data_IF_695500632104
#
_entry.id   IF_695500632104
#
_cell.length_a   1.000
_cell.length_b   1.000
_cell.length_c   1.000
_cell.angle_alpha   90.00
_cell.angle_beta   90.00
_cell.angle_gamma   90.00
#
_symmetry.space_group_name_H-M   'P 1'
#
loop_
_entity.id
_entity.type
_entity.pdbx_description
1 polymer ?
#
# COMPACT_ATOMS: atom_id res chain seq x y z
N UNK A 1 -17.39 18.77 2.36
CA UNK A 1 -16.68 18.90 1.28
C UNK A 1 -17.30 18.20 0.14
N UNK A 2 -16.43 17.45 -0.67
CA UNK A 2 -17.21 17.08 -1.80
C UNK A 2 -18.31 16.02 -1.87
N UNK A 3 -17.91 14.92 -1.21
CA UNK A 3 -18.59 13.48 -0.38
C UNK A 3 -19.79 13.92 0.13
N UNK A 4 -20.21 15.40 0.78
CA UNK A 4 -21.20 15.30 1.67
C UNK A 4 -22.09 16.51 0.88
N UNK A 5 -22.14 16.98 -0.32
CA UNK A 5 -22.37 17.97 -1.24
C UNK A 5 -23.38 16.49 -2.27
N UNK A 6 -22.63 15.14 -2.60
CA UNK A 6 -23.24 13.78 -3.66
C UNK A 6 -24.25 13.07 -2.65
N UNK A 7 -23.81 13.00 -1.03
CA UNK A 7 -24.22 12.29 -0.43
C UNK A 7 -25.67 13.13 -0.32
N UNK A 8 -25.78 14.36 0.68
CA UNK A 8 -27.20 15.24 0.17
C UNK A 8 -27.89 14.98 -1.43
N UNK A 9 -27.01 15.56 -1.95
CA UNK A 9 -27.05 15.59 -3.44
C UNK A 9 -28.32 14.20 -3.90
N UNK A 10 -28.02 13.03 -3.47
CA UNK A 10 -28.40 12.04 -3.90
C UNK A 10 -30.14 11.19 -3.34
N UNK A 11 -30.05 12.15 -2.08
CA UNK A 11 -31.82 12.20 -1.47
C UNK A 11 -32.56 12.67 -2.19
N UNK A 12 -31.87 14.12 -2.63
CA UNK A 12 -32.93 14.80 -3.74
C UNK A 12 -32.85 14.08 -5.07
N UNK A 13 -32.17 13.45 -5.29
CA UNK A 13 -32.23 12.63 -6.92
C UNK A 13 -33.71 11.78 -6.71
N UNK A 14 -33.56 11.35 -5.62
CA UNK A 14 -34.50 10.23 -5.24
C UNK A 14 -35.48 11.16 -5.29
N UNK A 15 -36.10 11.68 -4.37
CA UNK A 15 -37.36 12.77 -4.39
C UNK A 15 -38.02 13.14 -5.53
N UNK A 16 -36.52 13.47 -6.77
CA UNK A 16 -36.91 14.20 -8.27
C UNK A 16 -37.21 13.12 -9.18
N UNK A 17 -36.67 11.88 -8.67
CA UNK A 17 -37.28 10.79 -9.95
C UNK A 17 -38.58 9.89 -9.46
N UNK A 18 -38.86 10.11 -8.11
CA UNK A 18 -40.21 10.04 -7.48
C UNK A 18 -41.43 10.54 -8.54
N UNK A 19 -41.30 11.89 -8.37
CA UNK A 19 -41.96 12.97 -8.60
C UNK A 19 -42.34 12.99 -10.50
N UNK A 20 -41.23 12.55 -10.47
CA UNK A 20 -41.45 12.42 -12.04
C UNK A 20 -41.70 11.15 -12.89
N UNK A 21 -41.74 10.23 -11.94
CA UNK A 21 -42.71 8.45 -12.36
C UNK A 21 -44.06 9.05 -12.37
N UNK A 22 -44.18 9.73 -11.00
CA UNK A 22 -45.86 10.26 -10.42
C UNK A 22 -46.31 10.69 -11.86
N UNK A 23 -45.44 12.15 -12.34
CA UNK A 23 -46.52 12.91 -13.45
C UNK A 23 -46.22 11.92 -14.85
N UNK A 24 -45.16 11.19 -14.94
CA UNK A 24 -45.37 10.65 -15.83
C UNK A 24 -46.22 9.02 -16.53
N UNK A 25 -47.03 8.61 -15.21
CA UNK A 25 -47.81 7.57 -15.06
C UNK A 25 -46.95 6.34 -15.17
N UNK A 26 -45.36 6.58 -15.56
CA UNK A 26 -44.45 5.26 -15.41
C UNK A 26 -44.00 4.58 -14.25
N UNK A 27 -44.22 3.64 -13.70
CA UNK A 27 -43.60 2.56 -12.94
C UNK A 27 -42.39 2.48 -13.47
N UNK A 28 -41.09 3.15 -13.08
CA UNK A 28 -39.80 2.35 -13.34
C UNK A 28 -39.99 0.96 -12.69
N UNK A 29 -39.26 -0.23 -13.57
CA UNK A 29 -39.61 -1.33 -12.94
C UNK A 29 -38.46 -1.42 -11.50
N UNK A 30 -38.74 -1.97 -10.64
CA UNK A 30 -38.03 -2.26 -9.39
C UNK A 30 -36.59 -2.77 -9.39
N UNK A 31 -36.41 -2.98 -10.81
CA UNK A 31 -34.60 -3.87 -11.49
C UNK A 31 -33.82 -2.48 -11.52
N UNK A 32 -34.14 -0.95 -11.73
CA UNK A 32 -33.14 -0.29 -12.17
C UNK A 32 -33.10 0.83 -10.27
N UNK A 33 -33.72 0.34 -9.49
CA UNK A 33 -33.90 0.97 -8.30
C UNK A 33 -33.68 0.40 -7.10
N UNK A 34 -32.62 -0.73 -7.61
CA UNK A 34 -32.15 -1.60 -6.53
C UNK A 34 -31.86 -1.16 -5.35
N UNK A 35 -30.95 -0.46 -5.08
CA UNK A 35 -30.31 0.35 -3.93
C UNK A 35 -31.12 0.92 -3.26
N UNK A 36 -31.98 1.50 -3.55
CA UNK A 36 -32.93 2.30 -2.80
C UNK A 36 -34.20 1.50 -2.21
N UNK A 37 -34.42 0.27 -2.19
CA UNK A 37 -35.42 -1.06 -1.44
C UNK A 37 -35.27 -0.87 -0.38
N UNK A 38 -36.64 -0.62 -0.08
CA UNK A 38 -36.63 -0.77 1.58
C UNK A 38 -35.57 -1.89 2.82
N UNK A 39 -35.83 -2.88 1.88
CA UNK A 39 -34.83 -4.00 2.87
C UNK A 39 -33.42 -4.15 2.25
N UNK A 40 -32.90 -3.06 1.81
CA UNK A 40 -31.48 -3.08 1.40
C UNK A 40 -31.12 -1.47 2.48
N UNK A 41 -31.91 -0.84 2.63
CA UNK A 41 -31.86 0.94 3.26
C UNK A 41 -31.71 0.27 4.88
N UNK A 42 -33.06 -1.31 5.32
CA UNK A 42 -32.83 -1.67 6.38
C UNK A 42 -31.63 -2.67 6.78
N UNK A 43 -31.41 -3.23 6.09
CA UNK A 43 -29.68 -3.72 6.01
C UNK A 43 -28.77 -2.96 6.14
N UNK A 44 -28.72 -1.92 5.22
CA UNK A 44 -27.25 -0.92 5.64
C UNK A 44 -27.34 -0.44 7.13
N UNK A 45 -28.65 0.15 7.60
CA UNK A 45 -28.97 0.52 8.85
C UNK A 45 -28.79 -0.40 10.08
N UNK A 46 -28.75 -1.92 9.91
CA UNK A 46 -28.14 -2.84 10.38
C UNK A 46 -27.02 -3.08 10.34
N UNK A 47 -26.28 -2.88 9.32
CA UNK A 47 -24.63 -3.20 9.12
C UNK A 47 -24.11 -1.84 9.97
N UNK A 48 -24.91 -0.72 9.48
CA UNK A 48 -23.98 0.80 10.14
C UNK A 48 -24.29 0.75 12.03
N UNK A 49 -25.11 -0.41 12.02
CA UNK A 49 -25.61 -0.57 14.06
C UNK A 49 -24.33 -1.18 14.23
N UNK A 50 -24.28 -2.14 13.36
CA UNK A 50 -23.41 -3.37 13.86
C UNK A 50 -21.69 -2.43 14.39
N UNK A 51 -21.36 -2.01 13.10
CA UNK A 51 -19.98 -1.18 12.86
C UNK A 51 -19.57 -0.13 14.29
N UNK A 52 -20.78 0.59 13.82
CA UNK A 52 -20.94 1.55 15.67
C UNK A 52 -21.10 1.01 16.55
N UNK A 53 -21.11 -0.39 17.07
CA UNK A 53 -21.39 -1.11 18.33
C UNK A 53 -19.60 -1.76 18.20
N UNK A 54 -19.39 -2.07 17.19
CA UNK A 54 -17.86 -2.71 17.26
C UNK A 54 -16.83 -1.80 17.01
N UNK A 55 -16.34 -0.38 16.38
CA UNK A 55 -15.91 0.29 17.00
C UNK A 55 -16.23 1.05 18.16
N UNK A 56 -16.95 1.03 18.78
CA UNK A 56 -17.49 1.65 20.29
C UNK A 56 -16.22 0.88 21.12
N UNK A 57 -16.36 -1.08 20.98
CA UNK A 57 -15.26 -1.74 21.26
C UNK A 57 -14.21 -1.50 21.52
N UNK A 58 -14.24 -1.71 19.92
CA UNK A 58 -12.53 -1.04 19.66
C UNK A 58 -12.21 -0.24 18.94
N UNK A 59 -11.80 0.83 19.55
CA UNK A 59 -11.78 2.17 19.15
C UNK A 59 -10.59 2.20 18.78
N UNK A 60 -10.71 2.51 17.41
CA UNK A 60 -9.07 2.66 16.64
C UNK A 60 -8.16 3.81 16.82
N UNK A 61 -8.96 4.49 17.51
CA UNK A 61 -8.39 6.28 17.68
C UNK A 61 -8.30 6.37 19.40
N UNK A 62 -7.78 5.69 19.97
CA UNK A 62 -7.19 6.21 21.15
C UNK A 62 -6.43 7.46 21.28
N UNK A 63 -6.93 7.88 22.35
CA UNK A 63 -5.88 9.55 22.30
C UNK A 63 -4.66 9.19 22.65
N UNK A 64 -4.11 9.05 21.87
CA UNK A 64 -2.19 8.97 22.07
C UNK A 64 -1.30 9.66 21.38
N UNK A 65 -0.56 10.74 21.48
CA UNK A 65 0.81 11.28 21.33
C UNK A 65 0.94 10.73 20.66
N UNK A 66 0.68 9.82 19.98
CA UNK A 66 2.15 9.16 18.54
C UNK A 66 1.21 8.40 17.50
N UNK A 67 2.02 8.73 16.22
CA UNK A 67 0.92 8.23 15.05
C UNK A 67 1.25 6.25 15.12
N UNK A 68 -0.19 5.74 14.77
CA UNK A 68 -0.35 4.55 15.26
C UNK A 68 -1.00 4.38 13.92
N UNK A 69 -0.70 2.97 13.62
CA UNK A 69 -1.01 1.87 12.08
C UNK A 69 -2.28 1.62 12.65
N UNK A 70 -3.53 1.79 12.30
CA UNK A 70 -4.63 1.57 12.52
C UNK A 70 -4.69 -0.43 12.39
N UNK A 71 -4.26 -0.99 11.23
CA UNK A 71 -4.40 -1.77 10.60
C UNK A 71 -3.24 -2.72 11.86
N UNK A 72 -2.06 -2.37 12.05
CA UNK A 72 -1.56 -3.08 12.95
C UNK A 72 -0.83 -2.90 14.13
N UNK A 73 -1.50 -1.41 14.62
CA UNK A 73 -1.23 -1.02 16.02
C UNK A 73 0.26 -0.53 16.27
N UNK A 74 0.99 -0.04 14.86
CA UNK A 74 2.59 -0.11 15.23
C UNK A 74 2.51 1.23 14.83
N UNK A 75 3.64 2.04 16.28
CA UNK A 75 4.15 3.70 16.14
C UNK A 75 4.42 3.84 14.96
N UNK A 76 4.31 5.07 14.40
CA UNK A 76 4.92 5.51 13.10
C UNK A 76 6.26 6.55 13.57
N UNK A 77 7.10 5.77 13.49
CA UNK A 77 8.67 6.85 13.50
C UNK A 77 9.12 7.38 12.13
N UNK A 78 9.88 8.11 11.75
CA UNK A 78 10.25 8.99 11.01
C UNK A 78 10.38 8.68 9.50
N UNK A 79 9.94 7.27 9.29
CA UNK A 79 10.68 6.47 8.40
C UNK A 79 8.76 6.17 7.53
N UNK A 80 7.56 6.72 7.94
CA UNK A 80 6.67 6.58 7.31
C UNK A 80 6.77 7.82 6.48
N UNK A 81 5.91 7.67 5.40
CA UNK A 81 5.72 8.49 4.00
C UNK A 81 4.10 9.17 4.52
N UNK A 82 4.81 10.80 5.19
CA UNK A 82 3.87 11.64 5.36
C UNK A 82 3.09 12.15 4.20
N UNK A 83 1.67 11.39 4.10
CA UNK A 83 1.19 11.84 2.78
C UNK A 83 -0.05 12.42 2.87
N UNK A 84 0.70 14.13 2.85
CA UNK A 84 -0.05 15.26 2.64
C UNK A 84 -1.16 15.53 1.52
N UNK A 85 -2.09 14.50 1.60
CA UNK A 85 -3.14 14.21 0.79
C UNK A 85 -4.93 15.10 0.85
N UNK A 86 -4.66 15.47 2.57
CA UNK A 86 -6.12 16.34 2.16
C UNK A 86 -5.48 17.72 3.18
N UNK A 87 -6.52 18.90 2.69
CA UNK A 87 -6.07 19.86 3.45
C UNK A 87 -6.02 19.84 4.83
N UNK A 88 -6.89 19.11 5.56
CA UNK A 88 -6.89 18.52 6.90
C UNK A 88 -5.78 18.15 7.31
N UNK A 89 -4.29 18.22 6.74
CA UNK A 89 -3.20 17.87 7.10
C UNK A 89 -2.55 19.03 7.85
N UNK A 90 -2.98 20.79 7.71
CA UNK A 90 -2.20 21.56 8.05
C UNK A 90 -2.82 22.14 9.08
N UNK A 91 -3.88 21.74 9.73
CA UNK A 91 -4.76 21.78 10.66
C UNK A 91 -4.24 20.98 12.01
N UNK A 92 -3.69 20.09 12.12
CA UNK A 92 -2.44 19.36 12.82
C UNK A 92 -1.45 20.09 12.94
N UNK A 93 -0.88 20.70 14.12
CA UNK A 93 0.10 21.20 15.09
C UNK A 93 1.30 19.86 14.62
N UNK A 94 2.25 20.08 13.73
CA UNK A 94 3.76 19.46 14.15
C UNK A 94 4.11 19.07 15.29
N UNK A 95 3.91 17.77 15.82
CA UNK A 95 4.91 17.05 16.91
C UNK A 95 6.63 17.42 16.77
N UNK A 96 7.30 18.47 17.49
CA UNK A 96 8.63 18.52 17.42
C UNK A 96 9.29 17.71 17.94
N UNK A 97 8.75 17.08 19.23
CA UNK A 97 9.53 16.20 19.78
C UNK A 97 10.10 14.66 19.14
N UNK A 98 11.28 14.59 19.12
CA UNK A 98 11.91 13.16 18.21
C UNK A 98 11.51 12.50 19.99
N UNK A 99 10.20 11.53 19.74
CA UNK A 99 10.08 10.67 20.71
C UNK A 99 11.18 9.69 20.31
N UNK A 100 12.40 9.44 21.00
CA UNK A 100 13.06 8.36 21.19
C UNK A 100 12.45 7.40 21.86
N UNK A 101 12.19 6.50 21.32
CA UNK A 101 11.38 5.63 21.89
C UNK A 101 12.71 4.77 22.79
N UNK A 102 13.19 4.52 24.32
CA UNK A 102 13.73 3.89 24.65
C UNK A 102 13.72 2.09 24.65
N UNK A 103 14.50 1.86 23.83
CA UNK A 103 14.18 0.03 23.82
C UNK A 103 13.94 -0.49 22.23
N UNK A 104 15.25 -0.80 21.34
CA UNK A 104 15.80 -1.21 20.20
C UNK A 104 14.36 -0.94 19.36
N UNK A 105 14.23 -0.33 18.38
CA UNK A 105 13.36 0.21 17.47
C UNK A 105 14.05 0.07 16.32
N UNK A 106 13.66 -1.31 15.24
CA UNK A 106 13.84 -1.43 14.32
C UNK A 106 13.61 -0.50 13.09
N UNK A 107 14.44 0.18 12.47
CA UNK A 107 13.71 0.80 11.26
C UNK A 107 13.63 -0.01 10.16
N UNK A 108 12.25 0.26 10.00
CA UNK A 108 11.53 -0.33 8.93
C UNK A 108 11.46 0.26 7.81
N UNK A 109 11.80 -0.26 6.46
CA UNK A 109 12.43 0.24 5.15
C UNK A 109 11.16 -0.27 4.38
N UNK A 110 10.85 0.24 3.61
CA UNK A 110 9.63 -0.49 2.64
C UNK A 110 10.92 -0.68 1.38
N UNK A 111 10.71 -1.98 0.99
CA UNK A 111 11.24 -2.70 -0.54
C UNK A 111 11.08 -2.29 -1.28
N UNK A 112 9.96 -1.90 -1.37
CA UNK A 112 9.64 -1.43 -3.46
C UNK A 112 10.38 0.16 -3.17
N UNK A 113 10.24 0.92 -2.16
CA UNK A 113 11.22 2.14 -2.13
C UNK A 113 12.49 1.84 -2.19
N UNK A 114 12.94 1.45 -1.49
CA UNK A 114 14.63 0.77 -1.30
C UNK A 114 15.00 0.79 -2.54
N UNK A 115 14.64 -0.27 -3.59
CA UNK A 115 14.81 -0.79 -4.92
C UNK A 115 15.07 0.40 -5.73
N UNK A 116 14.15 1.27 -5.71
CA UNK A 116 14.45 2.53 -6.54
C UNK A 116 15.20 3.75 -6.07
N UNK A 117 15.90 4.09 -4.85
CA UNK A 117 16.75 4.26 -4.04
C UNK A 117 18.19 4.79 -4.87
N UNK A 118 18.59 3.49 -4.74
CA UNK A 118 19.88 2.72 -5.36
C UNK A 118 20.28 3.33 -6.73
N UNK A 119 21.10 3.74 -6.94
CA UNK A 119 22.09 4.01 -8.42
C UNK A 119 22.35 2.73 -9.06
N UNK A 120 22.15 2.08 -9.83
CA UNK A 120 23.21 0.63 -10.34
C UNK A 120 23.58 1.39 -11.30
N UNK A 121 25.07 1.17 -11.02
CA UNK A 121 26.30 0.89 -11.92
C UNK A 121 26.56 0.28 -13.47
N UNK A 122 26.72 1.06 -14.32
CA UNK A 122 27.04 0.28 -15.69
C UNK A 122 27.87 -0.89 -15.18
N UNK A 123 27.82 -2.08 -15.54
CA UNK A 123 28.70 -3.03 -15.81
C UNK A 123 29.21 -3.79 -14.28
N UNK A 124 28.80 -3.51 -13.26
CA UNK A 124 28.15 -3.92 -11.92
C UNK A 124 27.90 -5.33 -11.93
N UNK A 125 28.16 -6.57 -11.54
CA UNK A 125 27.36 -7.77 -10.92
C UNK A 125 26.86 -7.55 -9.82
N UNK A 126 25.80 -8.52 -10.28
CA UNK A 126 24.57 -8.33 -9.37
C UNK A 126 24.77 -8.51 -7.83
N UNK A 127 26.07 -9.40 -7.49
CA UNK A 127 26.36 -9.37 -5.66
C UNK A 127 26.92 -8.05 -5.14
N UNK A 128 27.93 -7.21 -5.99
CA UNK A 128 28.31 -5.41 -5.95
C UNK A 128 26.93 -4.48 -6.23
N UNK A 129 25.79 -5.33 -6.66
CA UNK A 129 24.90 -4.19 -6.78
C UNK A 129 23.87 -4.24 -5.30
N UNK A 130 23.90 -5.78 -4.87
CA UNK A 130 23.50 -5.93 -3.44
C UNK A 130 24.25 -5.56 -2.38
N UNK A 131 25.25 -5.59 -2.64
CA UNK A 131 26.62 -4.96 -1.39
C UNK A 131 26.08 -3.42 -1.26
N UNK A 132 25.88 -3.12 -2.81
CA UNK A 132 25.48 -1.50 -2.68
C UNK A 132 24.29 -1.14 -1.63
N UNK A 133 22.96 -1.88 -1.51
CA UNK A 133 21.87 -2.10 -0.77
C UNK A 133 22.47 -2.40 0.56
N UNK A 134 23.17 -3.17 1.11
CA UNK A 134 23.45 -3.10 2.62
C UNK A 134 24.21 -2.12 2.89
N UNK A 135 25.03 -1.36 2.05
CA UNK A 135 25.99 -0.52 2.64
C UNK A 135 25.55 0.64 2.65
N UNK A 136 24.37 0.90 2.00
CA UNK A 136 23.56 2.08 2.27
C UNK A 136 22.42 1.79 3.43
N UNK A 137 21.84 0.97 3.55
CA UNK A 137 21.17 0.33 4.61
C UNK A 137 21.86 0.78 6.23
N UNK A 138 23.08 0.56 6.01
CA UNK A 138 24.00 0.53 7.28
C UNK A 138 24.57 1.76 7.63
N UNK A 139 24.80 2.47 6.82
CA UNK A 139 25.27 4.01 7.07
C UNK A 139 24.43 4.97 6.78
N UNK A 140 22.67 4.67 6.79
CA UNK A 140 21.72 5.53 7.00
C UNK A 140 21.39 5.21 7.75
N UNK A 141 20.78 3.94 8.69
CA UNK A 141 20.13 3.66 9.79
C UNK A 141 21.06 2.90 10.88
N UNK A 142 22.04 2.34 10.53
CA UNK A 142 22.85 1.76 11.37
C UNK A 142 22.84 0.57 12.21
N UNK A 143 22.10 0.13 13.47
CA UNK A 143 21.61 -1.41 13.64
C UNK A 143 20.16 -1.63 13.61
N UNK A 144 19.89 -2.41 13.88
CA UNK A 144 18.09 -2.54 13.94
C UNK A 144 17.37 -2.48 12.61
N UNK A 145 17.76 -2.94 11.43
CA UNK A 145 17.05 -2.33 10.18
C UNK A 145 16.01 -3.69 9.75
N UNK A 146 14.67 -3.62 9.23
CA UNK A 146 14.37 -4.37 8.79
C UNK A 146 13.51 -3.79 7.68
N UNK A 147 13.80 -4.59 6.43
CA UNK A 147 13.45 -4.53 5.41
C UNK A 147 12.15 -5.33 4.65
N UNK A 148 10.59 -4.85 4.47
CA UNK A 148 9.89 -5.48 3.91
C UNK A 148 9.79 -5.23 2.45
N UNK A 149 9.63 -6.42 2.20
CA UNK A 149 9.60 -6.86 0.37
C UNK A 149 7.81 -6.86 0.38
N UNK A 150 7.15 -6.10 0.13
CA UNK A 150 5.87 -5.96 -0.66
C UNK A 150 5.62 -7.18 -1.80
N UNK A 151 5.11 -8.46 -1.39
CA UNK A 151 5.12 -9.86 -2.83
C UNK A 151 3.77 -10.30 -2.01
N UNK A 152 2.96 -10.20 -3.03
CA UNK A 152 1.44 -11.21 -3.02
C UNK A 152 2.24 -12.54 -3.34
N UNK A 153 1.82 -13.94 -2.33
CA UNK A 153 2.22 -15.01 -2.95
C UNK A 153 1.44 -15.67 -4.66
N UNK A 154 2.59 -16.38 -5.04
CA UNK A 154 1.94 -16.29 -6.37
C UNK A 154 1.16 -17.40 -6.32
N UNK A 155 0.48 -18.17 -5.44
CA UNK A 155 -0.95 -18.95 -5.22
C UNK A 155 -1.95 -18.93 -5.92
N UNK A 156 -2.07 -17.29 -6.05
CA UNK A 156 -3.52 -16.86 -6.69
C UNK A 156 -3.28 -16.65 -8.00
N UNK A 157 -2.86 -18.14 -8.91
CA UNK A 157 -3.38 -18.46 -10.25
C UNK A 157 -4.43 -18.10 -10.56
N UNK A 158 -5.38 -17.54 -9.55
CA UNK A 158 -7.17 -17.28 -10.01
C UNK A 158 -7.52 -15.80 -9.82
N UNK A 159 -6.62 -15.24 -9.21
CA UNK A 159 -6.84 -13.44 -9.20
C UNK A 159 -6.45 -12.75 -10.60
N UNK A 160 -7.64 -12.21 -10.96
CA UNK A 160 -7.73 -11.17 -12.00
C UNK A 160 -6.57 -10.65 -12.27
N UNK A 161 -6.22 -10.03 -10.95
CA UNK A 161 -5.12 -8.92 -10.48
C UNK A 161 -3.67 -9.10 -10.80
N UNK A 162 -3.28 -10.92 -11.07
CA UNK A 162 -2.40 -11.58 -11.58
C UNK A 162 -2.63 -11.52 -12.70
N UNK A 163 -3.40 -12.03 -14.08
CA UNK A 163 -3.24 -12.27 -15.01
C UNK A 163 -3.07 -11.15 -15.65
N UNK A 164 -3.70 -9.68 -15.47
CA UNK A 164 -3.00 -8.46 -15.83
C UNK A 164 -1.45 -8.21 -15.79
N UNK A 165 -1.22 -8.67 -14.63
CA UNK A 165 0.49 -8.17 -14.11
C UNK A 165 1.18 -9.35 -14.89
N UNK A 166 0.73 -10.33 -15.60
CA UNK A 166 1.68 -10.91 -16.30
C UNK A 166 1.41 -10.44 -17.57
N UNK A 167 0.40 -10.09 -18.23
CA UNK A 167 0.13 -9.69 -19.50
C UNK A 167 0.94 -8.07 -19.67
N UNK A 168 1.17 -7.12 -18.77
CA UNK A 168 1.88 -6.28 -18.88
C UNK A 168 3.61 -6.70 -18.72
N UNK A 169 3.74 -7.50 -17.61
CA UNK A 169 5.55 -7.90 -17.74
C UNK A 169 6.14 -8.67 -18.96
N UNK A 170 5.01 -8.94 -20.09
CA UNK A 170 5.90 -9.79 -21.02
C UNK A 170 6.16 -9.13 -22.13
N UNK A 171 6.03 -7.80 -22.15
CA UNK A 171 6.98 -6.60 -23.34
C UNK A 171 7.98 -5.69 -22.49
N UNK A 172 8.67 -5.65 -21.26
CA UNK A 172 9.64 -4.83 -21.65
C UNK A 172 11.43 -5.40 -21.07
N UNK A 173 11.81 -6.65 -20.97
CA UNK A 173 13.15 -7.09 -21.15
C UNK A 173 13.05 -8.65 -21.26
N UNK A 174 13.54 -9.49 -21.53
CA UNK A 174 13.67 -11.11 -21.37
C UNK A 174 13.65 -11.35 -20.03
N UNK A 175 13.85 -12.79 -19.56
CA UNK A 175 14.14 -13.44 -18.81
C UNK A 175 15.18 -13.49 -18.53
N UNK A 176 16.04 -13.03 -17.47
CA UNK A 176 17.28 -13.14 -17.01
C UNK A 176 17.53 -13.90 -16.50
N UNK A 177 18.66 -15.62 -16.36
CA UNK A 177 19.18 -16.18 -15.31
C UNK A 177 20.10 -15.12 -15.20
N UNK A 178 21.05 -15.12 -13.43
CA UNK A 178 21.98 -14.63 -13.59
C UNK A 178 22.41 -14.98 -12.28
N UNK A 179 23.56 -14.80 -11.93
CA UNK A 179 24.57 -15.43 -10.45
C UNK A 179 24.88 -14.19 -9.87
N UNK A 180 25.44 -14.22 -8.60
CA UNK A 180 26.25 -13.03 -7.90
C UNK A 180 27.30 -12.23 -8.90
N UNK A 181 28.00 -13.18 -9.84
CA UNK A 181 29.54 -12.61 -9.98
C UNK A 181 28.49 -12.46 -11.91
N UNK A 182 27.44 -12.52 -12.19
CA UNK A 182 26.65 -12.18 -13.45
C UNK A 182 27.00 -10.31 -13.74
N UNK A 183 27.29 -9.97 -14.57
CA UNK A 183 27.55 -8.68 -15.06
C UNK A 183 26.06 -8.29 -15.23
N UNK A 184 25.26 -7.06 -14.69
CA UNK A 184 24.56 -6.61 -15.26
C UNK A 184 24.30 -5.42 -16.56
N UNK A 185 23.83 -6.14 -17.53
CA UNK A 185 23.72 -5.86 -19.31
C UNK A 185 22.61 -4.93 -19.17
N UNK A 186 21.49 -4.63 -18.59
CA UNK A 186 20.37 -4.15 -18.43
C UNK A 186 20.36 -2.57 -17.70
N UNK A 187 19.97 -1.42 -18.28
CA UNK A 187 19.41 -0.19 -17.21
C UNK A 187 18.55 -1.29 -16.54
N UNK A 188 18.68 -0.52 -15.26
CA UNK A 188 18.21 -0.92 -14.17
C UNK A 188 16.11 -1.05 -14.13
N UNK A 189 15.88 0.07 -14.58
CA UNK A 189 13.94 0.04 -14.76
C UNK A 189 14.01 -0.92 -15.77
N UNK A 190 14.66 -1.25 -17.46
CA UNK A 190 14.47 -2.60 -17.88
C UNK A 190 14.76 -3.87 -17.02
N UNK A 191 15.23 -4.02 -16.43
CA UNK A 191 15.32 -5.17 -15.25
C UNK A 191 13.98 -5.81 -14.70
N UNK A 192 14.14 -4.19 -14.07
CA UNK A 192 12.90 -4.19 -12.71
C UNK A 192 11.66 -4.17 -13.56
N UNK A 193 11.62 -4.04 -14.28
CA UNK A 193 10.54 -3.87 -15.33
C UNK A 193 10.05 -5.50 -15.35
N UNK A 194 10.66 -6.12 -15.62
CA UNK A 194 10.12 -7.52 -16.00
C UNK A 194 10.21 -8.21 -14.27
N UNK A 195 8.55 -8.62 -14.05
CA UNK A 195 8.65 -8.90 -12.65
C UNK A 195 9.46 -10.51 -12.65
N UNK A 196 9.49 -11.12 -13.17
CA UNK A 196 10.44 -13.03 -13.24
C UNK A 196 11.91 -12.40 -12.35
N UNK A 197 12.49 -11.15 -13.86
CA UNK A 197 13.50 -10.64 -12.69
C UNK A 197 14.23 -10.00 -11.92
N UNK A 198 13.20 -8.89 -11.62
CA UNK A 198 12.49 -8.19 -10.10
C UNK A 198 12.64 -9.18 -9.11
N UNK A 199 11.90 -10.42 -9.19
CA UNK A 199 11.71 -11.29 -8.02
C UNK A 199 13.32 -11.62 -7.43
N UNK A 200 13.86 -12.64 -8.63
CA UNK A 200 15.03 -13.30 -8.62
C UNK A 200 15.75 -12.50 -8.16
N UNK A 201 15.87 -10.96 -8.44
CA UNK A 201 16.58 -9.79 -7.72
C UNK A 201 16.09 -9.70 -6.35
N UNK A 202 14.74 -9.58 -5.86
CA UNK A 202 14.55 -10.14 -4.44
C UNK A 202 15.08 -10.73 -3.71
N UNK A 203 15.02 -11.48 -3.89
CA UNK A 203 15.80 -12.73 -3.61
C UNK A 203 17.14 -13.32 -3.41
N UNK A 204 17.75 -12.96 -4.25
CA UNK A 204 19.15 -12.37 -3.88
C UNK A 204 19.82 -11.04 -2.82
N UNK A 205 18.94 -10.47 -2.79
CA UNK A 205 19.02 -9.26 -2.16
C UNK A 205 18.74 -9.39 -1.01
N UNK A 206 17.47 -10.17 -0.53
CA UNK A 206 16.89 -11.05 0.71
C UNK A 206 18.37 -11.64 1.53
N UNK A 207 18.95 -12.37 0.50
CA UNK A 207 19.94 -13.19 1.18
C UNK A 207 21.47 -12.82 1.57
N UNK A 208 21.54 -11.54 1.30
CA UNK A 208 22.24 -10.58 0.89
C UNK A 208 22.35 -9.44 2.44
N UNK A 209 21.12 -9.30 2.55
CA UNK A 209 20.78 -8.58 3.93
C UNK A 209 20.62 -9.60 4.68
N UNK A 210 20.31 -10.74 4.97
CA UNK A 210 20.31 -11.18 6.11
C UNK A 210 21.68 -12.09 5.88
N UNK A 211 22.89 -12.02 5.68
CA UNK A 211 24.01 -12.36 5.73
C UNK A 211 24.70 -11.23 6.65
N UNK A 212 24.19 -9.72 6.50
CA UNK A 212 24.23 -8.50 7.20
C UNK A 212 24.23 -8.33 8.46
N UNK A 213 23.01 -9.38 8.79
CA UNK A 213 22.41 -9.61 10.29
C UNK A 213 20.94 -8.21 9.76
N UNK A 214 20.59 -8.09 8.51
CA UNK A 214 19.48 -7.47 8.48
C UNK A 214 18.05 -8.13 8.37
N UNK A 215 17.04 -7.62 9.40
CA UNK A 215 15.92 -8.70 9.20
C UNK A 215 15.14 -8.27 7.88
N UNK A 216 14.78 -9.29 7.43
CA UNK A 216 13.87 -8.98 6.06
C UNK A 216 12.60 -10.14 6.11
N UNK A 217 11.81 -9.46 5.52
CA UNK A 217 9.78 -10.30 5.12
C UNK A 217 9.88 -9.89 3.80
#
# INVERSE_FOLDING_TARGET
>A
GVLTRWTLGMIHLQNICFEIEKFCDVKLTSSEHVDTRPSRIARDNEDVAKLSQWLSEHNPFPKIDVIMSIASVIVGGESMRKGTKSSLYTTFSPITQDVKPEGSQYVVVDGGHLLHKIVWRQQATFGAIADRYVQYLNNKYGQDIAVIFDGFPDDDKKSTKNCERLRRAAHFSPDVMFYEETVLEYTKEKFLANECNKKRFIELLKKALQKANICVQ
#
